data_IF_508275916247
#
_entry.id   IF_508275916247
#
_cell.length_a   1.000
_cell.length_b   1.000
_cell.length_c   1.000
_cell.angle_alpha   90.00
_cell.angle_beta   90.00
_cell.angle_gamma   90.00
#
_symmetry.space_group_name_H-M   'P 1'
#
loop_
_entity.id
_entity.type
_entity.pdbx_description
1 polymer ?
#
# COMPACT_ATOMS: atom_id res chain seq x y z
N UNK A 1 1.79 10.48 21.67
CA UNK A 1 2.76 9.41 21.63
C UNK A 1 1.84 8.48 23.41
N UNK A 2 1.29 7.65 22.40
CA UNK A 2 0.56 6.59 23.66
C UNK A 2 1.52 5.53 24.19
N UNK A 3 2.06 5.12 25.41
CA UNK A 3 2.16 3.82 25.50
C UNK A 3 2.06 2.93 25.10
N UNK A 4 1.91 1.99 24.48
CA UNK A 4 1.63 1.28 24.34
C UNK A 4 2.89 -0.32 25.01
N UNK A 5 2.14 -0.52 26.11
CA UNK A 5 2.84 -1.56 27.00
C UNK A 5 2.97 -2.69 26.68
N UNK A 6 4.52 -2.89 26.29
CA UNK A 6 4.88 -4.39 25.60
C UNK A 6 4.02 -5.22 25.95
N UNK A 7 3.20 -5.97 25.23
CA UNK A 7 2.27 -6.51 25.43
C UNK A 7 2.99 -8.17 26.00
N UNK A 8 2.60 -8.57 27.21
CA UNK A 8 2.68 -9.87 27.90
C UNK A 8 2.81 -10.99 27.05
N UNK A 9 4.24 -11.72 27.40
CA UNK A 9 4.45 -12.89 26.26
C UNK A 9 3.31 -14.06 27.15
N UNK A 10 2.81 -14.46 25.70
CA UNK A 10 2.08 -15.17 25.84
C UNK A 10 2.32 -16.90 27.08
N UNK A 11 1.28 -17.23 27.91
CA UNK A 11 2.07 -18.06 28.73
C UNK A 11 1.67 -19.34 28.26
N UNK A 12 0.75 -19.37 27.69
CA UNK A 12 0.19 -20.55 26.95
C UNK A 12 -0.04 -20.51 25.52
N UNK A 13 -0.34 -21.67 24.92
CA UNK A 13 -0.76 -21.91 23.35
C UNK A 13 -1.97 -20.71 22.75
N UNK A 14 -2.79 -20.93 24.29
CA UNK A 14 -3.94 -20.37 23.40
C UNK A 14 -4.09 -18.98 23.58
N UNK A 15 -3.15 -18.24 24.70
CA UNK A 15 -2.67 -17.26 24.76
C UNK A 15 -1.44 -16.82 23.53
N UNK A 16 -0.72 -17.62 23.11
CA UNK A 16 0.08 -17.37 21.68
C UNK A 16 -0.60 -17.28 20.19
N UNK A 17 -1.51 -17.88 20.65
CA UNK A 17 -3.14 -18.39 19.11
C UNK A 17 -3.51 -16.88 18.84
N UNK A 18 -4.02 -16.56 19.89
CA UNK A 18 -4.72 -15.15 20.44
C UNK A 18 -3.71 -14.08 20.16
N UNK A 19 -2.56 -13.94 20.56
CA UNK A 19 -1.39 -13.19 20.20
C UNK A 19 -1.26 -13.01 18.84
N UNK A 20 -0.87 -13.98 18.04
CA UNK A 20 -0.50 -13.41 16.84
C UNK A 20 -1.73 -13.51 16.01
N UNK A 21 -3.21 -13.92 16.12
CA UNK A 21 -4.47 -13.60 15.06
C UNK A 21 -4.53 -11.94 15.53
N UNK A 22 -4.67 -11.55 16.58
CA UNK A 22 -4.72 -10.35 16.68
C UNK A 22 -3.87 -9.44 15.80
N UNK A 23 -2.31 -10.09 15.83
CA UNK A 23 -1.33 -8.71 15.54
C UNK A 23 -1.16 -8.96 13.86
N UNK A 24 -1.60 -10.55 12.93
CA UNK A 24 -2.47 -10.67 11.80
C UNK A 24 -3.42 -9.46 11.40
N UNK A 25 -4.21 -9.93 12.11
CA UNK A 25 -5.74 -9.04 12.16
C UNK A 25 -5.23 -7.21 11.85
N UNK A 26 -4.02 -6.58 13.10
CA UNK A 26 -3.60 -5.57 12.70
C UNK A 26 -3.30 -5.35 11.29
N UNK A 27 -2.10 -6.30 11.35
CA UNK A 27 -1.67 -6.37 10.08
C UNK A 27 -2.62 -5.97 8.66
N UNK A 28 -3.42 -6.84 8.39
CA UNK A 28 -4.37 -7.00 7.05
C UNK A 28 -4.60 -5.97 7.54
N UNK A 29 -5.47 -5.29 8.63
CA UNK A 29 -6.14 -4.12 8.45
C UNK A 29 -5.61 -2.66 8.16
N UNK A 30 -4.60 -2.56 8.66
CA UNK A 30 -3.29 -1.71 7.97
C UNK A 30 -2.99 -1.39 6.49
N UNK A 31 -3.06 -3.42 6.12
CA UNK A 31 -2.55 -3.12 4.63
C UNK A 31 -3.95 -3.09 4.04
N UNK A 32 -5.35 -3.33 4.50
CA UNK A 32 -6.42 -2.71 3.63
C UNK A 32 -6.78 -1.28 3.45
N UNK A 33 -6.25 -0.51 4.74
CA UNK A 33 -6.34 0.57 4.90
C UNK A 33 -5.27 1.90 3.68
N UNK A 34 -4.25 0.89 3.88
CA UNK A 34 -2.82 1.60 2.81
C UNK A 34 -3.68 1.23 1.56
N UNK A 35 -4.18 -0.09 1.20
CA UNK A 35 -4.77 0.16 0.01
C UNK A 35 -5.68 1.11 -0.87
N UNK A 36 -7.17 1.33 0.21
CA UNK A 36 -8.08 2.46 0.28
C UNK A 36 -6.87 3.62 -0.03
N UNK A 37 -6.49 4.20 1.07
CA UNK A 37 -5.43 5.56 0.93
C UNK A 37 -4.79 5.69 -0.61
N UNK A 38 -4.16 4.56 -1.03
CA UNK A 38 -3.54 4.37 -2.26
C UNK A 38 -4.17 4.88 -3.56
N UNK A 39 -5.24 4.30 -3.08
CA UNK A 39 -6.71 4.63 -4.43
C UNK A 39 -6.90 5.65 -4.55
N UNK A 40 -7.36 6.33 -3.54
CA UNK A 40 -7.41 8.11 -3.37
C UNK A 40 -6.77 8.93 -3.51
N UNK A 41 -5.51 8.19 -3.20
CA UNK A 41 -4.42 9.36 -3.41
C UNK A 41 -3.84 9.20 -5.45
N UNK A 42 -4.46 8.19 -5.81
CA UNK A 42 -3.63 8.26 -7.08
C UNK A 42 -4.97 8.29 -8.09
N UNK A 43 -6.40 8.75 -7.55
CA UNK A 43 -7.78 9.34 -8.39
C UNK A 43 -7.67 10.98 -8.37
N UNK A 44 -7.18 11.38 -7.00
CA UNK A 44 -6.67 12.83 -6.79
C UNK A 44 -5.41 13.19 -7.53
N UNK A 45 -4.49 12.47 -7.98
CA UNK A 45 -3.09 13.04 -8.52
C UNK A 45 -4.16 12.46 -10.01
N UNK A 46 -4.70 12.02 -10.20
CA UNK A 46 -5.10 11.86 -12.02
C UNK A 46 -5.81 13.06 -11.85
N UNK A 47 -6.79 13.54 -11.05
CA UNK A 47 -7.93 14.36 -11.60
C UNK A 47 -6.76 15.99 -11.52
N UNK A 48 -6.23 16.29 -10.69
CA UNK A 48 -5.37 16.93 -10.52
C UNK A 48 -4.47 17.35 -11.69
N UNK A 49 -4.15 16.07 -12.07
CA UNK A 49 -3.18 16.04 -13.26
C UNK A 49 -4.30 16.53 -15.00
N UNK A 50 -5.25 16.12 -14.83
CA UNK A 50 -5.97 16.21 -16.07
C UNK A 50 -6.20 17.62 -15.54
N UNK A 51 -6.89 18.59 -14.48
CA UNK A 51 -7.04 19.84 -14.27
C UNK A 51 -5.88 20.83 -15.10
N UNK A 52 -4.88 20.26 -14.36
CA UNK A 52 -3.58 21.20 -14.84
C UNK A 52 -2.96 21.04 -16.18
N UNK A 53 -3.49 19.72 -17.25
CA UNK A 53 -3.34 19.74 -18.16
C UNK A 53 -3.71 20.51 -18.90
N UNK A 54 -5.03 20.40 -18.92
CA UNK A 54 -6.57 21.20 -19.61
C UNK A 54 -6.12 22.91 -19.52
N UNK A 55 -5.66 23.40 -18.27
CA UNK A 55 -5.56 24.11 -17.86
C UNK A 55 -3.78 25.15 -18.66
N UNK A 56 -3.06 23.87 -18.61
CA UNK A 56 -2.06 24.48 -19.96
C UNK A 56 -1.97 24.54 -21.23
N UNK A 57 -2.73 23.71 -21.76
CA UNK A 57 -3.24 23.58 -22.88
C UNK A 57 -3.57 24.48 -23.26
N UNK A 58 -5.47 24.80 -22.37
CA UNK A 58 -5.55 26.58 -22.91
C UNK A 58 -4.84 27.74 -22.84
N UNK A 59 -3.94 27.79 -21.90
CA UNK A 59 -2.97 28.84 -21.92
C UNK A 59 -2.11 29.13 -23.10
N UNK A 60 -1.62 27.71 -23.59
CA UNK A 60 -0.93 27.77 -24.86
C UNK A 60 -1.78 27.95 -25.97
N UNK A 61 -3.15 27.68 -26.06
CA UNK A 61 -3.87 28.38 -27.25
C UNK A 61 -4.15 29.70 -27.26
N UNK A 62 -4.48 30.43 -25.80
CA UNK A 62 -4.68 31.70 -25.73
C UNK A 62 -2.79 32.67 -25.85
N UNK A 63 -2.40 31.69 -25.35
CA UNK A 63 -0.64 32.80 -26.05
C UNK A 63 -0.54 32.88 -27.63
N UNK A 64 -1.20 32.21 -28.73
CA UNK A 64 -1.16 31.62 -30.07
C UNK A 64 -2.07 32.62 -30.55
N UNK A 65 -3.03 33.58 -29.64
CA UNK A 65 -3.79 34.68 -30.29
C UNK A 65 -3.56 35.80 -29.62
N UNK A 66 -2.95 36.24 -28.60
CA UNK A 66 -2.63 37.22 -28.26
C UNK A 66 -1.49 38.09 -29.44
N UNK A 67 -1.28 39.23 -29.27
CA UNK A 67 -0.65 40.22 -30.14
C UNK A 67 0.69 40.65 -29.40
N UNK A 68 1.65 40.16 -29.32
CA UNK A 68 3.24 39.45 -29.12
C UNK A 68 4.12 39.59 -29.86
N UNK A 69 5.53 40.45 -29.74
CA UNK A 69 6.36 39.89 -30.38
C UNK A 69 6.82 38.23 -30.80
N UNK A 70 7.28 37.84 -31.92
CA UNK A 70 7.61 36.42 -32.13
C UNK A 70 8.10 35.86 -31.38
N UNK A 71 9.40 36.18 -30.85
CA UNK A 71 10.43 35.96 -30.15
C UNK A 71 10.07 35.96 -28.65
N UNK A 72 9.46 36.25 -28.00
CA UNK A 72 8.65 36.14 -26.88
C UNK A 72 7.77 35.26 -26.56
N UNK A 73 6.98 35.26 -27.88
CA UNK A 73 5.82 34.15 -28.23
C UNK A 73 6.30 32.73 -28.20
N UNK A 74 7.57 32.73 -28.96
CA UNK A 74 8.40 31.41 -29.14
C UNK A 74 8.85 30.74 -28.15
N UNK A 75 9.31 31.62 -27.03
CA UNK A 75 9.92 31.28 -26.03
C UNK A 75 9.21 30.33 -24.91
N UNK A 76 7.43 31.31 -24.18
CA UNK A 76 6.81 30.75 -23.87
C UNK A 76 6.26 29.96 -24.35
N UNK A 77 5.95 29.26 -25.82
CA UNK A 77 5.36 28.36 -26.31
C UNK A 77 6.44 27.38 -25.85
N UNK A 78 7.64 27.58 -26.19
CA UNK A 78 8.33 26.03 -25.91
C UNK A 78 8.79 25.81 -24.13
N UNK A 79 8.62 26.79 -23.79
CA UNK A 79 8.61 26.59 -22.01
C UNK A 79 7.14 25.67 -21.53
N UNK A 80 6.19 26.04 -22.26
CA UNK A 80 4.93 25.34 -21.95
C UNK A 80 4.79 24.29 -22.57
N UNK A 81 5.61 24.05 -23.84
CA UNK A 81 5.68 23.00 -24.44
C UNK A 81 6.29 21.79 -23.70
N UNK A 82 7.62 22.13 -22.82
CA UNK A 82 8.29 21.42 -22.19
C UNK A 82 7.53 21.22 -20.93
N UNK A 83 6.92 21.86 -19.92
CA UNK A 83 6.32 21.39 -19.19
C UNK A 83 5.18 20.40 -19.39
N UNK A 84 4.44 20.87 -20.63
CA UNK A 84 3.23 19.84 -20.56
C UNK A 84 3.97 18.31 -20.93
N UNK A 85 4.91 17.99 -21.64
CA UNK A 85 5.71 17.11 -22.13
C UNK A 85 6.51 16.01 -20.28
N UNK A 86 6.77 16.66 -19.46
CA UNK A 86 7.05 16.46 -18.13
C UNK A 86 5.27 16.10 -17.55
N UNK A 87 4.41 16.31 -17.64
CA UNK A 87 3.34 16.20 -17.26
C UNK A 87 3.34 14.58 -18.41
N UNK A 88 3.01 14.84 -19.46
CA UNK A 88 2.69 13.58 -19.75
C UNK A 88 3.68 12.38 -19.51
N UNK A 89 4.63 12.82 -19.42
CA UNK A 89 6.03 11.96 -18.64
C UNK A 89 5.25 11.44 -17.22
N UNK A 90 4.38 12.06 -16.78
CA UNK A 90 4.01 11.51 -15.13
C UNK A 90 3.01 11.26 -15.33
N UNK A 91 1.81 11.44 -16.45
CA UNK A 91 0.61 10.42 -16.24
C UNK A 91 1.46 8.99 -17.00
N UNK A 92 2.29 8.67 -17.86
CA UNK A 92 2.57 7.35 -18.21
C UNK A 92 3.55 6.79 -17.28
N UNK A 93 4.06 7.40 -16.04
CA UNK A 93 4.54 6.88 -14.86
C UNK A 93 3.80 6.48 -14.30
N UNK A 94 2.80 7.37 -13.71
CA UNK A 94 1.98 6.76 -12.54
C UNK A 94 0.99 5.72 -12.19
N UNK A 95 0.44 5.34 -13.51
CA UNK A 95 -0.11 3.99 -13.65
C UNK A 95 0.97 3.28 -13.47
N UNK A 96 1.99 3.02 -13.42
CA UNK A 96 2.84 1.74 -13.66
C UNK A 96 3.55 1.85 -12.11
N UNK A 97 3.39 3.26 -11.19
CA UNK A 97 3.67 2.96 -10.11
C UNK A 97 2.71 2.19 -9.16
N UNK A 98 1.62 2.55 -9.24
CA UNK A 98 0.42 2.46 -9.09
C UNK A 98 0.49 0.86 -9.06
N UNK A 99 0.34 -0.06 -10.40
CA UNK A 99 -0.17 -1.29 -10.64
C UNK A 99 1.32 -1.60 -9.59
N UNK A 100 2.79 -1.44 -9.52
CA UNK A 100 3.64 -2.08 -8.84
C UNK A 100 2.98 -2.13 -7.29
N UNK A 101 2.58 -1.51 -6.88
CA UNK A 101 2.35 -1.08 -5.35
C UNK A 101 0.86 -1.93 -5.14
N UNK A 102 0.14 -1.56 -6.47
CA UNK A 102 -1.34 -2.92 -6.22
C UNK A 102 -0.69 -4.07 -5.96
N UNK A 103 0.02 -4.62 -6.95
CA UNK A 103 0.89 -5.99 -7.11
C UNK A 103 1.35 -6.46 -6.04
N UNK A 104 2.48 -5.48 -5.74
CA UNK A 104 3.59 -5.67 -4.04
C UNK A 104 2.24 -5.85 -2.90
N UNK A 105 1.64 -5.04 -2.95
CA UNK A 105 0.33 -5.27 -2.12
C UNK A 105 -0.48 -6.42 -1.78
N UNK A 106 -0.93 -7.23 -3.17
CA UNK A 106 -1.42 -8.69 -3.18
C UNK A 106 -0.53 -9.33 -2.64
N UNK A 107 1.00 -9.27 -3.44
CA UNK A 107 1.94 -10.38 -2.51
C UNK A 107 1.63 -10.63 -1.29
N UNK A 108 2.14 -9.26 -0.22
CA UNK A 108 1.90 -9.19 0.73
C UNK A 108 0.63 -9.97 1.62
N UNK A 109 0.05 -9.54 0.92
CA UNK A 109 -1.73 -10.38 1.83
C UNK A 109 -1.53 -11.81 1.34
N UNK A 110 -1.51 -12.52 0.01
CA UNK A 110 -1.05 -13.50 -0.07
C UNK A 110 -0.14 -14.20 1.14
N UNK A 111 1.14 -13.98 0.96
CA UNK A 111 2.09 -14.16 2.14
C UNK A 111 1.96 -14.11 3.69
N UNK A 112 1.06 -12.83 4.30
CA UNK A 112 0.46 -13.27 5.54
C UNK A 112 -0.65 -13.86 5.94
N UNK A 113 -1.38 -14.24 4.79
CA UNK A 113 -2.22 -15.43 4.99
C UNK A 113 -1.85 -16.92 5.20
N UNK A 114 -0.62 -17.41 3.97
CA UNK A 114 -0.28 -18.33 4.24
C UNK A 114 0.89 -18.43 5.70
N UNK A 115 1.35 -17.32 5.90
CA UNK A 115 1.85 -17.52 7.49
C UNK A 115 0.81 -18.06 8.21
N UNK A 116 0.05 -17.21 8.26
CA UNK A 116 -0.92 -17.48 9.34
C UNK A 116 -1.58 -18.90 9.98
N UNK A 117 -2.14 -19.15 8.43
CA UNK A 117 -2.44 -20.58 8.16
C UNK A 117 -1.41 -21.60 8.79
N UNK A 118 -0.11 -21.60 8.50
CA UNK A 118 1.06 -22.17 9.04
C UNK A 118 1.57 -22.41 10.50
N UNK A 119 1.04 -21.32 10.59
CA UNK A 119 1.34 -20.89 12.22
C UNK A 119 0.48 -21.65 13.25
N UNK A 120 -1.26 -21.33 12.65
CA UNK A 120 -2.44 -22.54 13.33
C UNK A 120 -2.20 -24.10 13.35
N UNK A 121 -1.83 -24.18 12.39
CA UNK A 121 -1.44 -25.99 11.84
C UNK A 121 -0.25 -25.96 12.71
N UNK A 122 0.87 -25.32 13.01
CA UNK A 122 1.99 -25.42 13.95
C UNK A 122 1.90 -25.53 15.19
N UNK A 123 0.73 -24.27 15.79
CA UNK A 123 0.15 -24.81 17.06
C UNK A 123 -0.66 -25.71 17.23
N UNK A 124 -1.40 -26.34 16.23
CA UNK A 124 -2.46 -27.09 16.83
C UNK A 124 -1.69 -28.37 16.60
N UNK A 125 -0.82 -28.41 16.21
CA UNK A 125 0.33 -29.78 15.95
C UNK A 125 0.94 -29.93 17.54
N UNK A 126 1.45 -28.91 18.01
CA UNK A 126 2.14 -29.12 19.18
C UNK A 126 1.13 -28.79 20.24
N UNK A 127 -0.12 -28.43 20.54
CA UNK A 127 -1.02 -28.80 21.53
C UNK A 127 -1.24 -30.32 21.47
N UNK A 128 -1.02 -30.99 20.52
CA UNK A 128 -1.98 -32.41 20.31
C UNK A 128 -0.44 -33.13 21.03
N UNK A 129 0.76 -32.84 20.74
CA UNK A 129 1.94 -33.67 20.99
C UNK A 129 2.09 -33.61 22.39
N UNK A 130 1.83 -31.95 23.27
CA UNK A 130 1.61 -31.75 24.59
C UNK A 130 0.34 -32.73 25.74
N UNK A 131 -0.36 -32.61 24.53
CA UNK A 131 -1.66 -33.86 25.33
C UNK A 131 -0.93 -35.23 25.52
N UNK A 132 -0.44 -35.58 24.34
CA UNK A 132 0.13 -36.74 24.27
C UNK A 132 1.32 -37.36 25.59
N UNK A 133 2.11 -36.20 25.36
CA UNK A 133 3.25 -35.97 26.63
C UNK A 133 2.82 -36.36 27.93
N UNK A 134 1.32 -35.69 28.17
CA UNK A 134 1.24 -35.13 29.82
C UNK A 134 0.44 -36.97 29.61
N UNK A 135 -0.35 -37.52 28.91
CA UNK A 135 -1.59 -38.88 29.11
C UNK A 135 0.08 -39.74 29.36
N UNK A 136 1.04 -39.64 28.15
CA UNK A 136 2.02 -40.72 28.78
C UNK A 136 2.33 -40.66 30.05
N UNK A 137 2.91 -38.90 30.74
CA UNK A 137 3.45 -39.05 31.65
C UNK A 137 2.40 -39.89 32.71
N UNK A 138 1.21 -39.82 32.68
CA UNK A 138 0.39 -40.32 33.46
C UNK A 138 -0.06 -41.72 33.75
N UNK A 139 0.77 -41.89 32.82
CA UNK A 139 0.48 -43.72 32.67
C UNK A 139 1.84 -44.00 32.86
N UNK A 140 2.74 -43.68 32.82
CA UNK A 140 4.47 -44.19 33.52
C UNK A 140 4.34 -44.17 35.12
N UNK A 141 3.55 -43.57 35.78
CA UNK A 141 3.06 -43.46 37.19
C UNK A 141 2.02 -44.26 37.63
#
# INVERSE_FOLDING_TARGET
MNAAGVPALPQNIADMRLFVVQRFAALLENQMRNQRFSKAISQMVAEVHDELMTSLTRTMDGLRQLDMPEATRRELLSGLSSAIGRCRNLEAALPLLVQTRQTRGAANRTDLRSILLRFDDTAQKLAGTLVQKELLERQST
#
